data_IF_714560278851
#
_entry.id   IF_714560278851
#
_cell.length_a   1.000
_cell.length_b   1.000
_cell.length_c   1.000
_cell.angle_alpha   90.00
_cell.angle_beta   90.00
_cell.angle_gamma   90.00
#
_symmetry.space_group_name_H-M   'P 1'
#
loop_
_entity.id
_entity.type
_entity.pdbx_description
1 polymer ?
#
# COMPACT_ATOMS: atom_id res chain seq x y z
N UNK A 1 10.15 19.90 0.84
CA UNK A 1 9.19 18.85 0.51
C UNK A 1 7.84 18.73 1.95
N UNK A 2 6.84 18.47 1.90
CA UNK A 2 5.74 18.35 2.31
C UNK A 2 5.42 17.27 1.73
N UNK A 3 5.60 16.34 3.49
CA UNK A 3 4.86 14.86 3.37
C UNK A 3 3.90 14.94 4.59
N UNK A 4 2.56 14.51 4.06
CA UNK A 4 1.56 13.77 5.15
C UNK A 4 2.11 12.59 5.18
N UNK A 5 1.80 12.26 6.59
CA UNK A 5 1.92 10.99 7.31
C UNK A 5 0.63 10.70 7.77
N UNK A 6 0.16 9.72 8.16
CA UNK A 6 -0.95 8.61 8.62
C UNK A 6 -0.57 7.77 8.65
N UNK A 7 -1.56 6.86 9.54
CA UNK A 7 -1.75 5.35 10.03
C UNK A 7 -2.93 5.00 9.31
N UNK A 8 -2.98 3.87 9.01
CA UNK A 8 -4.32 3.57 8.93
C UNK A 8 -4.14 1.17 9.73
N UNK A 9 -5.35 0.98 10.60
CA UNK A 9 -5.31 -0.43 10.63
C UNK A 9 -6.64 -0.82 10.83
N UNK A 10 -6.43 -1.91 10.67
CA UNK A 10 -7.64 -3.17 10.29
C UNK A 10 -7.57 -4.43 10.82
N UNK A 11 -8.58 -5.20 10.86
CA UNK A 11 -8.62 -6.51 11.73
C UNK A 11 -7.43 -7.78 10.52
N UNK A 12 -8.43 -7.34 9.37
CA UNK A 12 -8.36 -7.91 7.74
C UNK A 12 -7.90 -6.63 6.83
N UNK A 13 -7.56 -7.52 5.65
CA UNK A 13 -6.86 -6.69 4.53
C UNK A 13 -6.54 -7.93 3.17
N UNK A 14 -7.01 -7.19 2.13
CA UNK A 14 -6.99 -8.06 0.54
C UNK A 14 -6.73 -7.15 -0.19
N UNK A 15 -5.88 -7.12 -0.71
CA UNK A 15 -4.60 -6.27 -1.77
C UNK A 15 -4.90 -7.15 -2.81
N UNK A 16 -5.65 -7.44 -3.93
CA UNK A 16 -5.51 -8.36 -5.23
C UNK A 16 -4.33 -7.97 -5.95
N UNK A 17 -3.70 -9.59 -6.25
CA UNK A 17 -2.91 -9.72 -6.94
C UNK A 17 -3.65 -9.29 -8.15
N UNK A 18 -2.26 -8.45 -9.03
CA UNK A 18 -2.95 -8.42 -10.69
C UNK A 18 -2.97 -9.15 -11.50
N UNK A 19 -2.30 -10.47 -11.36
CA UNK A 19 -1.14 -11.66 -12.20
C UNK A 19 -2.69 -13.10 -11.99
N UNK A 20 -2.97 -13.03 -10.88
CA UNK A 20 -4.25 -13.69 -10.68
C UNK A 20 -5.37 -14.17 -11.30
N UNK A 21 -5.97 -15.25 -12.04
CA UNK A 21 -7.36 -15.03 -12.43
C UNK A 21 -8.11 -16.10 -11.30
N UNK A 22 -7.81 -16.95 -11.22
CA UNK A 22 -8.60 -18.03 -10.73
C UNK A 22 -8.83 -18.18 -9.17
N UNK A 23 -7.93 -17.48 -8.24
CA UNK A 23 -7.57 -17.46 -7.16
C UNK A 23 -7.46 -15.49 -6.60
N UNK A 24 -8.08 -15.59 -5.69
CA UNK A 24 -8.20 -14.48 -5.12
C UNK A 24 -6.45 -14.31 -4.11
N UNK A 25 -5.23 -13.64 -4.67
CA UNK A 25 -4.59 -13.59 -3.84
C UNK A 25 -4.03 -12.30 -3.10
N UNK A 26 -3.50 -11.72 -2.41
CA UNK A 26 -3.09 -10.66 -1.52
C UNK A 26 -1.99 -10.14 -1.78
N UNK A 27 -1.21 -9.30 -1.82
CA UNK A 27 0.07 -8.10 -1.64
C UNK A 27 -0.07 -8.02 0.15
N UNK A 28 1.36 -8.03 0.35
CA UNK A 28 1.37 -7.76 2.26
C UNK A 28 0.64 -6.49 2.51
N UNK A 29 0.84 -5.54 1.57
CA UNK A 29 0.54 -4.10 1.87
C UNK A 29 0.00 -3.31 0.46
N UNK A 30 -1.17 -2.27 0.24
CA UNK A 30 -1.88 -1.78 -0.59
C UNK A 30 -0.73 -1.09 -1.39
N UNK A 31 -0.82 -1.60 -2.69
CA UNK A 31 0.28 -1.13 -3.57
C UNK A 31 -0.04 0.19 -3.66
N UNK A 32 0.89 0.94 -4.50
CA UNK A 32 0.91 2.46 -4.65
C UNK A 32 -0.44 2.89 -5.86
N UNK A 33 -1.11 2.12 -6.75
CA UNK A 33 -2.76 2.37 -7.12
C UNK A 33 -3.74 2.16 -6.01
N UNK A 34 -3.77 1.45 -5.46
CA UNK A 34 -4.68 1.18 -3.82
C UNK A 34 -4.54 2.13 -3.12
N UNK A 35 -3.12 3.06 -2.74
CA UNK A 35 -3.36 3.87 -1.74
C UNK A 35 -4.12 5.04 -2.61
N UNK A 36 -3.80 5.30 -3.85
CA UNK A 36 -4.20 6.55 -4.46
C UNK A 36 -5.95 6.20 -4.69
N UNK A 37 -6.34 4.93 -4.59
CA UNK A 37 -7.97 5.12 -4.62
C UNK A 37 -8.02 5.17 -3.08
N UNK A 38 -7.48 5.09 -2.22
CA UNK A 38 -8.01 4.90 -0.48
C UNK A 38 -8.09 6.41 -0.97
N UNK A 39 -6.79 7.18 -1.04
CA UNK A 39 -7.13 8.69 -0.39
C UNK A 39 -7.89 9.97 -1.50
N UNK A 40 -8.17 9.10 -2.71
CA UNK A 40 -9.28 9.59 -3.91
C UNK A 40 -10.64 9.42 -3.09
N UNK A 41 -10.78 8.18 -2.53
CA UNK A 41 -11.85 7.91 -1.64
C UNK A 41 -12.46 8.83 -0.30
N UNK A 42 -11.23 9.09 0.24
CA UNK A 42 -11.06 10.26 1.40
C UNK A 42 -11.40 11.37 1.01
N UNK A 43 -10.90 11.89 -0.22
CA UNK A 43 -11.34 13.45 -1.07
C UNK A 43 -12.60 13.53 -1.31
N UNK A 44 -13.59 12.10 -1.96
CA UNK A 44 -14.65 12.15 -2.19
C UNK A 44 -14.47 11.97 -4.32
N UNK A 45 -13.43 12.00 -4.49
CA UNK A 45 -13.24 11.43 -6.06
C UNK A 45 -14.14 10.29 -6.58
N UNK A 46 -14.70 10.46 -7.68
CA UNK A 46 -15.55 9.80 -8.48
C UNK A 46 -15.06 8.91 -8.83
N UNK A 47 -15.56 7.63 -9.09
CA UNK A 47 -14.84 6.25 -9.75
C UNK A 47 -14.10 6.56 -11.21
N UNK A 48 -13.08 5.95 -11.13
CA UNK A 48 -12.16 6.36 -12.72
C UNK A 48 -11.95 7.49 -12.81
N UNK A 49 -12.06 8.93 -11.92
CA UNK A 49 -11.70 10.12 -12.21
C UNK A 49 -10.22 10.95 -11.75
N UNK A 50 -9.46 9.79 -11.24
CA UNK A 50 -8.36 10.44 -10.55
C UNK A 50 -7.36 9.53 -11.12
N UNK A 51 -7.26 8.83 -11.90
CA UNK A 51 -6.02 8.19 -12.36
C UNK A 51 -5.17 9.35 -12.98
N UNK A 52 -5.34 10.40 -13.58
CA UNK A 52 -4.36 11.19 -13.33
C UNK A 52 -3.94 12.40 -12.60
N UNK A 53 -4.29 12.62 -11.66
CA UNK A 53 -4.54 13.40 -10.55
C UNK A 53 -2.61 12.61 -9.53
N UNK A 54 -3.48 11.30 -9.66
CA UNK A 54 -2.63 10.39 -8.40
C UNK A 54 -1.43 9.56 -9.57
N UNK A 55 -1.23 10.15 -10.48
CA UNK A 55 -0.06 9.43 -11.33
C UNK A 55 1.55 9.93 -10.86
N UNK A 56 2.01 8.32 -10.85
CA UNK A 56 3.55 8.80 -10.39
C UNK A 56 4.27 10.06 -9.95
N UNK A 57 4.02 11.15 -10.93
CA UNK A 57 4.90 12.24 -11.53
C UNK A 57 4.05 13.48 -10.14
N UNK A 58 2.74 13.38 -9.97
CA UNK A 58 2.29 13.57 -9.41
C UNK A 58 2.13 13.02 -7.79
N UNK A 59 2.22 11.93 -7.54
CA UNK A 59 2.07 11.70 -6.06
C UNK A 59 2.63 10.63 -6.21
N UNK A 60 3.87 10.64 -4.81
CA UNK A 60 4.45 9.15 -4.44
C UNK A 60 3.82 9.15 -3.14
N UNK A 61 4.45 7.81 -3.07
CA UNK A 61 4.08 7.12 -2.09
C UNK A 61 5.16 5.95 -1.36
N UNK A 62 5.35 6.13 0.08
CA UNK A 62 6.11 5.30 1.00
C UNK A 62 4.97 4.02 1.43
N UNK A 63 5.45 3.24 1.74
CA UNK A 63 4.71 2.37 3.08
C UNK A 63 5.61 1.60 4.00
N UNK A 64 5.34 1.78 5.12
CA UNK A 64 6.01 0.82 6.33
C UNK A 64 4.69 0.15 7.04
N UNK A 65 5.14 -1.17 7.17
CA UNK A 65 4.00 -2.18 7.66
C UNK A 65 4.53 -2.19 9.47
N UNK A 66 3.92 -1.51 10.03
CA UNK A 66 3.90 -1.41 11.41
C UNK A 66 3.73 -2.80 12.08
N UNK A 67 3.02 -3.78 11.69
CA UNK A 67 3.11 -5.19 12.69
C UNK A 67 3.29 -6.13 11.27
N UNK A 68 3.97 -7.39 12.27
CA UNK A 68 4.21 -8.31 11.08
C UNK A 68 2.92 -8.99 11.16
N UNK A 69 2.73 -9.57 9.98
CA UNK A 69 1.59 -9.91 9.23
C UNK A 69 1.24 -11.31 9.19
N UNK A 70 0.58 -12.01 8.46
CA UNK A 70 0.50 -13.89 8.50
C UNK A 70 -1.00 -13.52 7.00
N UNK A 71 -0.83 -14.67 5.98
CA UNK A 71 -1.97 -14.76 5.58
C UNK A 71 -2.87 -16.02 5.75
N UNK A 72 -3.69 -15.98 5.39
CA UNK A 72 -4.89 -17.38 5.71
C UNK A 72 -5.31 -17.81 4.41
N UNK A 73 -5.73 -17.97 3.89
CA UNK A 73 -6.59 -18.87 2.70
C UNK A 73 -7.97 -19.50 2.94
N UNK A 74 -9.04 -18.88 2.94
CA UNK A 74 -10.69 -19.70 2.80
C UNK A 74 -10.56 -19.79 1.09
N UNK A 75 -11.79 -20.65 0.95
CA UNK A 75 -12.64 -21.31 -0.15
C UNK A 75 -13.78 -20.23 0.30
N UNK A 76 -14.06 -19.40 -0.50
CA UNK A 76 -15.44 -18.41 -0.66
C UNK A 76 -16.40 -19.02 -1.69
N UNK A 77 -17.80 -19.13 -1.66
CA UNK A 77 -18.60 -19.54 -2.31
C UNK A 77 -19.10 -18.39 -3.37
N UNK A 78 -18.76 -18.34 -4.94
CA UNK A 78 -19.36 -16.86 -5.39
C UNK A 78 -19.95 -17.58 -6.09
N UNK A 79 -21.34 -16.96 -6.51
CA UNK A 79 -22.19 -16.64 -7.30
C UNK A 79 -21.32 -17.54 -8.67
N UNK A 80 -22.22 -18.49 -9.47
CA UNK A 80 -21.24 -18.64 -10.65
C UNK A 80 -22.33 -17.99 -12.08
N UNK A 81 -21.85 -16.78 -12.35
CA UNK A 81 -22.61 -16.09 -13.32
C UNK A 81 -22.34 -16.26 -14.80
N UNK A 82 -22.70 -17.10 -15.76
CA UNK A 82 -22.62 -17.37 -17.00
C UNK A 82 -23.56 -16.24 -17.83
N UNK A 83 -24.49 -15.78 -17.26
CA UNK A 83 -25.82 -15.12 -18.36
C UNK A 83 -26.73 -14.03 -16.69
N UNK A 84 -27.79 -13.59 -17.21
CA UNK A 84 -28.62 -12.72 -16.34
C UNK A 84 -29.04 -13.40 -15.17
N UNK A 85 -29.85 -14.48 -16.24
CA UNK A 85 -30.87 -15.51 -15.30
C UNK A 85 -30.05 -15.84 -13.97
N UNK A 86 -28.42 -16.21 -13.98
CA UNK A 86 -27.94 -16.58 -12.92
C UNK A 86 -27.74 -15.88 -11.97
N UNK A 87 -28.13 -14.41 -11.83
CA UNK A 87 -28.19 -13.22 -10.96
C UNK A 87 -29.80 -13.32 -9.98
N UNK A 88 -30.49 -14.30 -10.63
CA UNK A 88 -32.03 -14.30 -9.78
C UNK A 88 -32.07 -15.44 -9.74
N UNK A 89 -31.38 -16.88 -10.15
CA UNK A 89 -31.57 -18.03 -9.49
C UNK A 89 -30.14 -18.74 -9.51
N UNK A 90 -30.01 -18.87 -7.91
CA UNK A 90 -28.82 -19.86 -7.24
C UNK A 90 -28.49 -20.98 -8.09
N UNK A 91 -27.71 -21.02 -8.96
CA UNK A 91 -26.81 -22.45 -9.04
C UNK A 91 -25.61 -22.52 -8.52
N UNK A 92 -25.29 -23.78 -8.70
CA UNK A 92 -24.11 -24.32 -7.83
C UNK A 92 -23.41 -23.14 -7.46
N UNK A 93 -22.86 -22.59 -6.92
CA UNK A 93 -21.16 -21.90 -6.48
C UNK A 93 -19.98 -21.83 -6.81
N UNK A 94 -19.09 -21.10 -7.69
CA UNK A 94 -17.91 -21.50 -7.42
C UNK A 94 -17.30 -21.54 -6.42
N UNK A 95 -15.88 -21.71 -6.34
CA UNK A 95 -15.58 -21.66 -5.04
C UNK A 95 -13.63 -21.24 -5.36
N UNK A 96 -13.87 -20.33 -5.00
CA UNK A 96 -12.61 -19.34 -4.66
C UNK A 96 -11.78 -19.57 -3.73
N UNK A 97 -10.43 -19.93 -3.68
CA UNK A 97 -9.39 -19.87 -2.57
C UNK A 97 -8.96 -17.93 -2.40
N UNK A 98 -9.23 -17.39 -1.34
CA UNK A 98 -9.28 -16.36 -0.96
C UNK A 98 -8.24 -16.44 -0.06
N UNK A 99 -7.08 -15.38 -0.37
CA UNK A 99 -6.45 -15.01 0.75
C UNK A 99 -6.67 -13.89 1.42
N UNK A 100 -6.47 -13.95 2.69
CA UNK A 100 -6.95 -12.80 3.30
C UNK A 100 -5.66 -12.14 4.52
N UNK A 101 -5.11 -11.14 4.65
CA UNK A 101 -4.32 -10.64 5.21
C UNK A 101 -4.77 -10.61 6.84
N UNK A 102 -3.73 -10.86 7.82
CA UNK A 102 -4.31 -10.13 9.41
C UNK A 102 -3.30 -10.28 10.06
N UNK A 103 -2.77 -9.59 11.04
CA UNK A 103 -1.39 -9.13 11.74
C UNK A 103 -1.48 -10.64 12.41
N UNK A 104 -0.01 -10.74 13.08
CA UNK A 104 0.53 -11.89 14.10
C UNK A 104 -0.32 -11.91 15.64
N UNK A 105 -0.57 -10.27 15.78
CA UNK A 105 -1.32 -9.80 16.67
C UNK A 105 -2.37 -9.21 16.06
N UNK A 106 -3.49 -10.15 15.65
CA UNK A 106 -4.88 -9.83 15.27
C UNK A 106 -5.25 -8.62 14.59
N UNK A 107 -4.65 -7.91 14.04
CA UNK A 107 -4.73 -6.54 13.12
C UNK A 107 -3.33 -6.61 12.45
N UNK A 108 -3.78 -5.98 11.04
CA UNK A 108 -2.46 -5.23 10.57
C UNK A 108 -3.10 -3.65 10.47
N UNK A 109 -1.14 -2.90 9.99
CA UNK A 109 -1.24 -1.73 10.43
C UNK A 109 -0.26 -0.86 9.42
N UNK A 110 -0.29 -0.08 9.09
CA UNK A 110 0.74 0.55 7.74
C UNK A 110 1.09 2.26 8.31
N UNK A 111 1.62 2.70 8.25
CA UNK A 111 2.00 4.08 8.14
C UNK A 111 2.46 4.29 6.80
N UNK A 112 1.37 5.19 6.63
CA UNK A 112 1.70 6.05 4.97
C UNK A 112 2.34 7.49 4.76
N UNK A 113 3.07 8.12 3.99
CA UNK A 113 4.02 8.45 3.62
C UNK A 113 3.88 9.20 2.30
N UNK A 114 3.19 10.30 2.21
CA UNK A 114 2.56 10.79 1.16
C UNK A 114 2.76 12.02 0.83
N UNK A 115 3.32 11.87 -0.65
CA UNK A 115 3.73 13.17 -1.17
C UNK A 115 2.98 13.54 -2.46
N UNK A 116 2.59 14.70 -2.98
CA UNK A 116 1.87 15.11 -3.96
C UNK A 116 2.16 16.71 -4.33
N UNK A 117 2.11 16.74 -5.74
CA UNK A 117 3.00 17.98 -6.33
C UNK A 117 1.66 19.64 -5.94
N UNK A 118 0.42 18.82 -5.86
CA UNK A 118 -0.29 19.88 -5.05
C UNK A 118 -0.67 19.97 -3.74
N UNK A 119 0.05 20.77 -2.65
CA UNK A 119 0.06 20.81 -1.45
C UNK A 119 -1.69 21.16 -1.10
N UNK A 120 -2.70 21.91 -1.30
CA UNK A 120 -3.58 22.00 -1.28
C UNK A 120 -4.61 20.55 -0.85
N UNK A 121 -4.21 19.87 -1.98
CA UNK A 121 -4.94 18.35 -2.05
C UNK A 121 -4.21 17.90 -0.25
N UNK A 122 -2.90 17.90 -0.48
CA UNK A 122 -2.38 17.10 1.01
C UNK A 122 -3.16 18.11 2.61
N UNK A 123 -3.01 19.40 2.52
CA UNK A 123 -3.64 20.00 3.60
C UNK A 123 -5.25 19.51 3.40
N UNK A 124 -5.86 19.29 2.44
CA UNK A 124 -7.56 18.96 2.74
C UNK A 124 -7.46 17.80 3.19
N UNK A 125 -6.48 16.80 2.76
CA UNK A 125 -6.71 15.45 3.06
C UNK A 125 -6.05 15.44 4.52
N UNK A 126 -5.22 16.29 5.20
CA UNK A 126 -4.47 16.37 6.62
C UNK A 126 -5.87 16.60 7.05
N UNK A 127 -6.51 17.80 7.25
CA UNK A 127 -7.77 18.19 7.56
C UNK A 127 -9.13 16.79 7.66
N UNK A 128 -9.45 16.58 6.56
CA UNK A 128 -10.49 14.89 6.63
C UNK A 128 -9.71 13.98 7.89
N UNK A 129 -8.43 13.94 8.02
CA UNK A 129 -7.90 12.88 8.65
C UNK A 129 -8.40 12.87 9.84
N UNK A 130 -7.80 14.63 10.31
CA UNK A 130 -7.87 14.76 11.65
C UNK A 130 -9.24 15.15 12.70
N UNK A 131 -9.96 15.36 11.47
CA UNK A 131 -11.38 15.75 12.24
C UNK A 131 -12.39 14.36 11.69
N UNK A 132 -11.95 13.16 10.95
CA UNK A 132 -12.42 12.22 10.54
C UNK A 132 -13.77 12.35 9.67
N UNK A 133 -13.44 13.47 8.58
CA UNK A 133 -14.38 13.89 7.80
C UNK A 133 -13.99 13.47 6.34
N UNK A 134 -14.27 11.94 6.06
CA UNK A 134 -14.00 11.24 4.85
C UNK A 134 -15.26 11.26 4.09
N UNK A 135 -15.36 11.66 2.55
CA UNK A 135 -16.72 11.52 1.82
C UNK A 135 -16.88 9.65 1.69
N UNK A 136 -15.97 9.23 1.36
CA UNK A 136 -15.91 7.75 1.94
C UNK A 136 -15.22 7.35 2.61
N UNK A 137 -16.06 6.04 3.52
CA UNK A 137 -15.32 5.27 4.47
C UNK A 137 -13.76 4.60 3.81
N UNK A 138 -12.79 4.34 4.53
CA UNK A 138 -11.44 3.96 3.70
C UNK A 138 -11.61 2.35 4.16
N UNK A 139 -11.37 1.37 3.34
CA UNK A 139 -11.00 0.46 3.62
C UNK A 139 -9.62 -0.64 2.86
N UNK A 140 -9.26 -1.60 2.89
CA UNK A 140 -8.10 -2.12 2.65
C UNK A 140 -8.60 -2.85 1.41
N UNK A 141 -8.56 -1.84 0.27
CA UNK A 141 -8.34 -3.08 -0.97
C UNK A 141 -9.66 -3.76 -1.17
N UNK A 142 -10.63 -3.80 -0.53
CA UNK A 142 -12.27 -4.35 -0.81
C UNK A 142 -13.26 -3.73 0.13
N UNK A 143 -14.27 -3.38 0.01
CA UNK A 143 -15.45 -3.00 0.78
C UNK A 143 -15.54 -3.71 2.39
N UNK A 144 -15.80 -5.40 1.98
CA UNK A 144 -15.68 -5.74 3.36
C UNK A 144 -14.19 -5.76 4.52
N UNK A 145 -13.46 -4.97 3.78
CA UNK A 145 -11.82 -5.10 4.87
C UNK A 145 -11.36 -3.25 4.98
N UNK A 146 -12.93 -2.70 5.92
CA UNK A 146 -12.80 -1.54 6.50
C UNK A 146 -11.74 -1.26 7.51
N UNK A 147 -10.81 -0.62 7.66
CA UNK A 147 -9.84 -0.17 8.34
C UNK A 147 -9.89 1.67 8.83
N UNK A 148 -9.70 1.99 9.95
CA UNK A 148 -9.80 3.23 10.85
C UNK A 148 -8.04 4.21 10.51
N UNK A 149 -8.39 5.10 9.77
CA UNK A 149 -7.24 6.22 9.79
C UNK A 149 -7.08 7.04 11.38
N UNK A 150 -5.74 7.29 11.22
CA UNK A 150 -5.28 8.24 12.27
C UNK A 150 -4.04 8.70 12.14
N UNK A 151 -3.73 9.94 12.70
CA UNK A 151 -2.52 11.12 12.24
C UNK A 151 -3.21 12.19 11.56
N UNK A 152 -2.11 11.99 10.43
CA UNK A 152 -2.36 13.10 9.10
C UNK A 152 -1.76 14.44 9.54
N UNK A 153 -0.63 14.24 10.15
CA UNK A 153 0.57 15.44 9.96
C UNK A 153 1.09 15.68 9.01
N UNK A 154 1.36 16.49 8.82
CA UNK A 154 2.50 17.30 7.21
C UNK A 154 3.61 17.76 8.06
N UNK A 155 4.75 17.22 7.81
CA UNK A 155 6.00 17.69 8.06
C UNK A 155 6.71 17.45 6.78
N UNK A 156 7.55 18.56 6.82
CA UNK A 156 8.79 19.50 5.67
C UNK A 156 9.65 18.85 6.34
N UNK A 157 10.21 18.07 5.01
CA UNK A 157 11.41 17.58 5.09
C UNK A 157 12.30 17.45 3.64
N UNK A 158 13.20 17.34 3.34
CA UNK A 158 14.27 16.97 2.23
C UNK A 158 15.17 16.16 2.06
N UNK A 159 14.80 15.84 0.85
CA UNK A 159 15.49 14.98 -0.05
C UNK A 159 17.21 14.36 0.42
N UNK A 160 18.22 13.35 0.99
CA UNK A 160 19.14 12.87 1.57
C UNK A 160 19.57 11.95 0.42
N UNK A 161 20.58 12.41 0.03
CA UNK A 161 21.36 11.70 -0.95
C UNK A 161 23.05 11.07 0.41
N UNK A 162 22.99 9.55 0.53
CA UNK A 162 24.35 9.23 1.36
C UNK A 162 24.90 8.23 0.70
N UNK A 163 26.24 8.10 0.27
CA UNK A 163 26.72 6.84 0.11
C UNK A 163 27.35 5.66 1.11
N UNK A 164 26.82 6.12 2.07
CA UNK A 164 26.77 4.82 3.43
C UNK A 164 25.62 4.25 3.55
N UNK A 165 25.81 3.25 4.60
CA UNK A 165 24.25 2.43 4.94
C UNK A 165 24.04 3.02 5.73
N UNK A 166 21.92 3.22 5.34
CA UNK A 166 21.04 3.32 6.15
C UNK A 166 20.40 2.44 6.21
N UNK A 167 19.49 2.72 7.88
CA UNK A 167 18.07 1.42 7.98
C UNK A 167 16.88 2.62 7.08
N UNK A 168 16.56 1.92 6.65
CA UNK A 168 15.06 2.02 5.72
C UNK A 168 13.97 1.27 6.54
N UNK A 169 12.84 1.90 6.99
CA UNK A 169 11.87 1.38 7.51
C UNK A 169 10.50 1.41 6.55
N UNK A 170 10.96 1.80 4.98
CA UNK A 170 9.82 1.80 4.15
C UNK A 170 9.54 0.19 3.70
N UNK A 171 8.96 0.16 2.42
CA UNK A 171 8.81 -0.71 1.59
C UNK A 171 10.37 -0.49 0.88
N UNK A 172 11.04 -1.10 0.27
CA UNK A 172 12.13 -0.77 -1.02
C UNK A 172 11.87 -1.08 -2.00
N UNK A 173 11.82 -0.34 -3.01
CA UNK A 173 11.85 -0.30 -4.55
C UNK A 173 13.34 -1.25 -4.92
N UNK A 174 13.39 -2.67 -5.54
CA UNK A 174 14.62 -3.07 -5.40
C UNK A 174 15.60 -2.42 -6.45
N UNK A 175 14.76 -1.81 -7.57
CA UNK A 175 16.02 -1.12 -8.09
C UNK A 175 16.65 0.53 -7.57
N UNK A 176 16.63 0.40 -6.21
CA UNK A 176 17.09 1.46 -5.63
C UNK A 176 17.73 0.92 -4.61
N UNK A 177 18.37 -0.15 -4.39
CA UNK A 177 19.48 -0.74 -3.78
C UNK A 177 20.63 -0.73 -4.70
N UNK A 178 21.83 -0.49 -4.11
CA UNK A 178 22.87 -1.03 -4.42
C UNK A 178 23.01 -2.60 -4.42
N UNK A 179 23.39 -3.33 -5.41
CA UNK A 179 24.20 -4.36 -5.73
C UNK A 179 25.19 -4.48 -4.26
N UNK A 180 24.78 -6.32 -3.81
CA UNK A 180 25.22 -6.56 -2.77
C UNK A 180 25.39 -5.69 -1.20
N UNK A 181 24.93 -4.84 -0.83
CA UNK A 181 24.61 -3.67 -0.18
C UNK A 181 23.50 -4.06 1.14
N UNK A 182 23.21 -5.12 1.31
CA UNK A 182 22.03 -5.66 2.12
C UNK A 182 22.74 -6.11 3.61
N UNK A 183 22.85 -5.47 4.35
CA UNK A 183 23.55 -5.73 5.91
C UNK A 183 22.47 -6.78 6.21
N UNK A 184 22.92 -8.26 6.70
CA UNK A 184 22.09 -9.01 7.47
C UNK A 184 22.39 -8.79 8.80
N UNK A 185 21.79 -7.78 9.55
CA UNK A 185 21.40 -7.83 10.88
C UNK A 185 21.06 -8.08 11.56
N UNK A 186 21.26 -9.04 13.57
CA UNK A 186 20.29 -9.50 14.09
C UNK A 186 18.89 -8.98 13.81
N UNK A 187 17.94 -9.90 13.84
CA UNK A 187 16.41 -9.45 13.55
C UNK A 187 16.17 -9.16 12.59
N UNK A 188 16.45 -9.35 11.23
CA UNK A 188 16.67 -9.45 9.89
C UNK A 188 16.22 -10.95 9.37
N UNK A 189 15.03 -11.18 9.48
CA UNK A 189 14.90 -13.16 9.57
C UNK A 189 14.86 -13.49 7.88
N UNK A 190 14.12 -12.51 7.62
CA UNK A 190 13.38 -12.65 5.95
C UNK A 190 12.94 -11.72 5.23
N UNK A 191 13.33 -11.26 4.32
CA UNK A 191 13.14 -10.55 3.26
C UNK A 191 12.11 -11.14 2.53
N UNK A 192 10.62 -10.54 2.02
CA UNK A 192 10.12 -10.91 1.24
C UNK A 192 10.16 -9.61 -0.01
N UNK A 193 10.02 -10.92 -1.44
CA UNK A 193 9.89 -9.94 -2.38
C UNK A 193 9.03 -9.96 -3.35
N UNK A 194 8.27 -9.41 -3.64
CA UNK A 194 6.97 -9.20 -4.68
C UNK A 194 7.44 -8.14 -5.55
N UNK A 195 6.01 -8.47 -6.55
CA UNK A 195 6.35 -7.48 -8.28
C UNK A 195 5.02 -6.95 -7.65
N UNK A 196 4.66 -5.46 -8.08
CA UNK A 196 3.93 -5.10 -7.31
C UNK A 196 3.49 -4.10 -8.49
N UNK A 197 1.66 -3.38 -9.06
CA UNK A 197 1.74 -2.09 -10.21
C UNK A 197 1.82 -1.20 -9.27
N UNK A 198 2.77 -0.32 -10.00
CA UNK A 198 3.01 1.31 -9.18
C UNK A 198 1.85 2.15 -10.01
N UNK A 199 1.51 2.22 -11.07
CA UNK A 199 0.68 3.11 -12.23
C UNK A 199 -0.48 1.89 -12.70
N UNK A 200 -1.70 3.07 -13.10
CA UNK A 200 -2.74 2.44 -13.87
C UNK A 200 -3.12 3.69 -15.16
N UNK A 201 -3.01 3.21 -16.44
CA UNK A 201 -3.57 4.18 -17.19
C UNK A 201 -5.61 3.76 -16.43
N UNK A 202 -6.33 4.70 -17.47
CA UNK A 202 -7.61 5.16 -17.58
C UNK A 202 -8.73 4.08 -17.70
N UNK A 203 -7.74 2.73 -18.18
CA UNK A 203 -8.70 1.66 -18.56
C UNK A 203 -8.16 0.71 -17.48
N UNK A 204 -7.66 0.83 -16.32
CA UNK A 204 -7.46 0.41 -15.06
C UNK A 204 -6.59 -0.47 -15.31
N UNK A 205 -5.62 -0.71 -16.86
CA UNK A 205 -4.22 -1.51 -17.22
C UNK A 205 -3.09 -0.92 -16.16
N UNK A 206 -2.55 -2.21 -15.88
CA UNK A 206 -1.14 -1.83 -15.38
C UNK A 206 0.06 -1.04 -16.45
N UNK A 207 0.51 -0.07 -15.93
CA UNK A 207 1.37 0.67 -17.22
C UNK A 207 2.77 0.03 -16.46
N UNK A 208 2.90 0.25 -15.11
CA UNK A 208 4.14 0.02 -14.72
C UNK A 208 4.11 -0.90 -13.61
N UNK A 209 5.24 -2.01 -13.25
CA UNK A 209 5.11 -2.43 -12.09
C UNK A 209 6.39 -2.42 -11.31
N UNK A 210 6.85 -2.50 -10.04
CA UNK A 210 7.94 -2.58 -9.12
C UNK A 210 8.25 -4.32 -8.86
N UNK A 211 9.30 -4.20 -8.54
CA UNK A 211 10.23 -4.95 -7.59
C UNK A 211 10.23 -4.69 -6.62
N UNK A 212 9.67 -5.04 -5.36
CA UNK A 212 9.60 -4.41 -3.84
C UNK A 212 10.52 -5.67 -3.41
N UNK A 213 11.10 -5.23 -2.14
CA UNK A 213 11.61 -5.92 -0.86
C UNK A 213 10.92 -4.89 0.64
N UNK A 214 11.15 -6.06 1.60
CA UNK A 214 10.45 -5.50 3.06
C UNK A 214 10.77 -6.80 3.85
N UNK A 215 11.10 -6.42 5.25
CA UNK A 215 11.15 -7.73 6.52
C UNK A 215 10.04 -7.46 6.78
N UNK A 216 9.58 -9.37 6.55
CA UNK A 216 8.30 -10.06 7.55
C UNK A 216 7.99 -9.76 8.54
N UNK A 217 9.09 -9.38 9.47
CA UNK A 217 9.36 -9.11 10.54
C UNK A 217 9.35 -7.78 11.00
N UNK A 218 9.14 -6.49 10.35
CA UNK A 218 8.87 -5.10 10.24
C UNK A 218 10.36 -4.65 10.46
N UNK A 219 11.05 -5.32 10.35
CA UNK A 219 12.50 -4.61 10.88
C UNK A 219 13.11 -4.25 9.68
N UNK A 220 13.43 -2.80 10.09
CA UNK A 220 14.51 -1.77 8.58
C UNK A 220 15.03 -2.36 8.32
N UNK A 221 15.60 -2.34 6.98
CA UNK A 221 16.65 -2.75 6.50
C UNK A 221 17.63 -2.23 6.16
N UNK A 222 19.18 -2.47 6.57
CA UNK A 222 20.55 -1.62 6.65
C UNK A 222 20.74 -1.68 5.33
N UNK A 223 21.15 -0.71 4.31
CA UNK A 223 21.50 -0.97 3.05
C UNK A 223 22.08 0.38 2.26
N UNK A 224 23.18 0.06 1.20
CA UNK A 224 23.27 1.12 0.55
C UNK A 224 22.32 2.06 -0.51
N UNK A 225 21.48 2.93 -0.47
CA UNK A 225 20.62 3.65 -2.10
C UNK A 225 21.37 3.94 -2.91
N UNK A 226 20.89 3.72 -4.46
CA UNK A 226 21.74 4.77 -5.25
C UNK A 226 20.45 5.75 -5.74
N UNK A 227 19.96 6.07 -4.91
CA UNK A 227 18.60 6.94 -4.83
C UNK A 227 18.74 7.85 -3.24
N UNK A 228 17.73 9.13 -3.49
CA UNK A 228 17.66 9.55 -2.37
C UNK A 228 16.55 9.07 -1.35
N UNK A 229 16.41 9.05 -0.34
CA UNK A 229 15.75 9.16 0.91
C UNK A 229 15.24 10.26 1.51
N UNK A 230 13.70 9.85 2.70
CA UNK A 230 13.61 11.34 3.26
C UNK A 230 14.04 10.78 4.80
N UNK A 231 14.08 11.40 5.57
CA UNK A 231 14.21 11.58 6.95
C UNK A 231 12.96 12.43 7.71
N UNK A 232 12.06 11.42 8.31
CA UNK A 232 11.15 11.95 9.12
C UNK A 232 10.86 11.26 10.48
N UNK A 233 11.09 12.16 11.00
CA UNK A 233 11.70 11.99 12.74
C UNK A 233 12.92 10.83 13.00
N UNK A 234 12.39 9.78 13.44
CA UNK A 234 13.14 8.79 13.09
C UNK A 234 13.21 7.78 12.27
N UNK A 235 12.78 7.70 11.52
CA UNK A 235 12.42 6.99 10.05
C UNK A 235 12.91 7.24 8.54
N UNK A 236 13.74 6.49 7.97
CA UNK A 236 14.36 6.60 7.13
C UNK A 236 13.33 5.78 6.27
N UNK A 237 12.38 6.55 5.33
CA UNK A 237 11.87 6.55 3.89
C UNK A 237 12.46 6.07 2.78
N UNK A 238 12.00 5.60 1.77
CA UNK A 238 12.35 5.44 0.07
C UNK A 238 10.88 5.57 -0.36
N UNK A 239 10.32 6.36 -1.37
CA UNK A 239 9.25 6.24 -2.00
C UNK A 239 9.34 4.44 -2.94
N UNK A 240 8.28 4.28 -3.17
CA UNK A 240 8.10 2.62 -4.23
C UNK A 240 8.36 3.16 -5.65
#
# INVERSE_FOLDING_TARGET
>A
MNILTFKATGIYAHFRKIYTNSSSLSYYFPPPTTIAGMVAAMLGRERDSYYEEFRDENFKVAVKILKPLRKMTHTVNYMLVKGRKDLYCRTTPTQIPFEILTGVQDEVEYKFYIWHKDNDLLYELSDRIKNGRFAFPPYFGAAPFSCFISGGDIIETEEIVSDSFVSIHSVINVQHVVDDSIEVINGLTRIIKDIIPVAFNADRVPERTAGVIFDEKCTPIRLKLNTKYLSIGNENIVFI
#
